data_IF_381052875243
#
_entry.id   IF_381052875243
#
_cell.length_a   1.000
_cell.length_b   1.000
_cell.length_c   1.000
_cell.angle_alpha   90.00
_cell.angle_beta   90.00
_cell.angle_gamma   90.00
#
_symmetry.space_group_name_H-M   'P 1'
#
loop_
_entity.id
_entity.type
_entity.pdbx_description
1 polymer ?
#
# COMPACT_ATOMS: atom_id res chain seq x y z
N UNK A 1 10.12 -12.18 -19.31
CA UNK A 1 8.71 -11.87 -19.38
C UNK A 1 8.34 -10.48 -19.87
N UNK A 2 7.04 -10.66 -20.81
CA UNK A 2 6.15 -9.99 -21.51
C UNK A 2 5.88 -8.64 -20.79
N UNK A 3 6.82 -7.53 -20.41
CA UNK A 3 6.34 -6.21 -19.80
C UNK A 3 5.07 -5.48 -20.26
N UNK A 4 5.23 -5.59 -21.60
CA UNK A 4 4.62 -4.93 -22.36
C UNK A 4 2.98 -5.36 -21.72
N UNK A 5 2.71 -6.68 -21.74
CA UNK A 5 1.74 -7.53 -21.94
C UNK A 5 0.91 -7.44 -20.03
N UNK A 6 2.21 -7.13 -19.34
CA UNK A 6 1.80 -7.30 -18.21
C UNK A 6 1.08 -5.62 -17.43
N UNK A 7 2.08 -4.72 -18.16
CA UNK A 7 1.47 -3.79 -18.11
C UNK A 7 0.14 -3.04 -18.59
N UNK A 8 -0.43 -3.91 -19.97
CA UNK A 8 -1.31 -3.72 -20.76
C UNK A 8 -2.57 -4.42 -19.58
N UNK A 9 -2.38 -5.72 -19.37
CA UNK A 9 -3.16 -6.47 -18.63
C UNK A 9 -3.44 -5.78 -17.63
N UNK A 10 -2.20 -5.10 -16.51
CA UNK A 10 -2.46 -4.80 -15.28
C UNK A 10 -3.57 -3.23 -15.43
N UNK A 11 -3.39 -2.02 -16.25
CA UNK A 11 -3.74 -1.30 -16.48
C UNK A 11 -5.44 -1.46 -17.09
N UNK A 12 -5.59 -2.65 -18.20
CA UNK A 12 -7.14 -3.09 -18.12
C UNK A 12 -7.93 -3.20 -17.19
N UNK A 13 -7.42 -3.85 -16.14
CA UNK A 13 -7.99 -5.05 -15.12
C UNK A 13 -8.46 -4.20 -14.40
N UNK A 14 -8.66 -2.69 -13.50
CA UNK A 14 -10.13 -2.12 -13.13
C UNK A 14 -11.43 -1.64 -13.98
N UNK A 15 -10.43 -1.77 -15.17
CA UNK A 15 -11.56 -1.06 -16.13
C UNK A 15 -12.56 -2.58 -16.92
N UNK A 16 -12.03 -3.63 -16.63
CA UNK A 16 -12.94 -4.67 -17.04
C UNK A 16 -14.48 -4.84 -16.62
N UNK A 17 -14.66 -4.53 -15.78
CA UNK A 17 -15.90 -4.58 -14.53
C UNK A 17 -16.11 -3.60 -13.18
N UNK A 18 -15.62 -1.98 -14.12
CA UNK A 18 -15.89 -1.06 -12.86
C UNK A 18 -16.94 -1.48 -11.85
N UNK A 19 -18.32 -1.49 -12.34
CA UNK A 19 -19.39 -1.87 -11.05
C UNK A 19 -19.30 -2.34 -9.99
N UNK A 20 -18.06 -3.32 -9.80
CA UNK A 20 -17.46 -3.87 -8.40
C UNK A 20 -17.03 -2.79 -7.48
N UNK A 21 -15.91 -1.66 -8.00
CA UNK A 21 -15.34 -0.61 -7.42
C UNK A 21 -16.45 0.08 -6.28
N UNK A 22 -17.58 0.85 -6.49
CA UNK A 22 -18.03 1.33 -5.67
C UNK A 22 -18.57 1.13 -3.99
N UNK A 23 -18.31 -0.31 -3.63
CA UNK A 23 -18.60 -0.51 -2.51
C UNK A 23 -17.02 -0.02 -1.60
N UNK A 24 -16.11 0.41 -1.79
CA UNK A 24 -14.78 0.85 -1.57
C UNK A 24 -14.77 2.79 -1.30
N UNK A 25 -15.71 3.29 -2.32
CA UNK A 25 -16.44 4.48 -2.55
C UNK A 25 -17.00 4.86 -1.26
N UNK A 26 -18.45 4.07 -0.94
CA UNK A 26 -18.87 3.96 0.18
C UNK A 26 -18.13 4.22 1.65
N UNK A 27 -17.20 3.43 1.65
CA UNK A 27 -16.16 3.51 3.20
C UNK A 27 -15.64 4.63 3.28
N UNK A 28 -15.23 5.25 1.96
CA UNK A 28 -14.29 6.28 2.13
C UNK A 28 -14.82 7.85 2.07
N UNK A 29 -16.30 7.69 1.38
CA UNK A 29 -17.56 9.18 1.80
C UNK A 29 -18.22 9.38 3.47
N UNK A 30 -17.61 7.91 3.93
CA UNK A 30 -17.73 7.93 5.54
C UNK A 30 -16.39 8.03 6.05
N UNK A 31 -15.59 8.10 5.53
CA UNK A 31 -14.21 8.65 6.29
C UNK A 31 -13.92 10.18 5.88
N UNK A 32 -14.32 10.79 4.88
CA UNK A 32 -14.35 11.78 4.58
C UNK A 32 -14.86 13.00 4.97
N UNK A 33 -15.99 13.01 6.21
CA UNK A 33 -16.95 13.02 6.64
C UNK A 33 -16.11 13.68 8.47
N UNK A 34 -15.38 12.58 8.81
CA UNK A 34 -13.94 12.98 10.47
C UNK A 34 -13.88 14.38 10.04
N UNK A 35 -13.51 15.39 9.28
CA UNK A 35 -12.83 16.51 9.32
C UNK A 35 -14.45 17.43 9.52
N UNK A 36 -15.43 16.89 8.87
CA UNK A 36 -16.16 18.02 8.82
C UNK A 36 -16.75 18.05 10.72
N UNK A 37 -17.18 16.92 11.09
CA UNK A 37 -17.14 16.67 12.80
C UNK A 37 -16.68 17.46 13.15
N UNK A 38 -15.12 17.20 12.91
CA UNK A 38 -14.15 17.93 13.69
C UNK A 38 -14.43 19.39 13.80
N UNK A 39 -14.56 20.31 12.62
CA UNK A 39 -14.94 21.31 12.70
C UNK A 39 -16.59 22.29 12.88
N UNK A 40 -17.35 21.26 12.76
CA UNK A 40 -18.68 21.26 13.30
C UNK A 40 -18.64 21.23 14.50
N UNK A 41 -17.74 20.74 15.61
CA UNK A 41 -17.77 20.68 17.11
C UNK A 41 -18.84 19.11 17.02
N UNK A 42 -18.82 18.54 16.35
CA UNK A 42 -20.10 16.83 16.06
C UNK A 42 -19.83 15.46 16.32
N UNK A 43 -19.33 15.46 17.69
CA UNK A 43 -19.06 14.23 18.43
C UNK A 43 -19.83 13.16 17.03
N UNK A 44 -20.88 13.19 17.18
CA UNK A 44 -21.51 12.12 16.38
C UNK A 44 -21.27 11.73 14.95
N UNK A 45 -20.96 13.03 14.53
CA UNK A 45 -20.37 12.60 13.07
C UNK A 45 -19.43 12.30 12.97
N UNK A 46 -18.31 12.72 13.95
CA UNK A 46 -17.18 12.45 13.81
C UNK A 46 -16.50 10.79 14.05
N UNK A 47 -17.41 10.64 15.35
CA UNK A 47 -17.62 9.30 15.89
C UNK A 47 -18.22 8.13 14.51
N UNK A 48 -19.01 8.71 13.72
CA UNK A 48 -19.45 7.70 12.66
C UNK A 48 -18.54 7.41 11.58
N UNK A 49 -17.87 8.49 10.80
CA UNK A 49 -16.30 8.73 10.45
C UNK A 49 -15.34 7.70 10.61
N UNK A 50 -14.93 7.31 12.46
CA UNK A 50 -14.08 6.91 12.84
C UNK A 50 -14.31 5.43 12.54
N UNK A 51 -15.62 5.47 12.82
CA UNK A 51 -16.15 3.81 12.57
C UNK A 51 -16.48 3.08 10.99
N UNK A 52 -16.56 4.22 10.45
CA UNK A 52 -15.72 3.84 9.21
C UNK A 52 -14.83 3.63 8.39
N UNK A 53 -13.79 4.53 9.32
CA UNK A 53 -12.46 4.23 9.08
C UNK A 53 -11.86 2.94 9.66
N UNK A 54 -12.47 2.61 10.00
CA UNK A 54 -11.82 1.22 11.14
C UNK A 54 -12.70 0.16 9.89
N UNK A 55 -13.81 0.42 9.66
CA UNK A 55 -14.58 -0.71 8.90
C UNK A 55 -13.75 -0.60 7.57
N UNK A 56 -13.17 0.13 7.16
CA UNK A 56 -12.16 0.21 5.72
C UNK A 56 -10.76 -0.10 5.91
N UNK A 57 -9.82 0.17 6.85
CA UNK A 57 -8.56 -0.59 7.56
C UNK A 57 -9.06 -2.35 7.73
N UNK A 58 -9.91 -2.73 8.38
CA UNK A 58 -10.12 -3.92 8.16
C UNK A 58 -10.98 -4.97 7.29
N UNK A 59 -11.05 -3.94 5.96
CA UNK A 59 -11.86 -5.02 5.07
C UNK A 59 -10.88 -4.80 3.34
N UNK A 60 -10.50 -3.54 3.73
CA UNK A 60 -9.91 -2.42 1.75
C UNK A 60 -8.53 -3.84 1.67
N UNK A 61 -7.84 -3.84 2.73
CA UNK A 61 -6.36 -4.65 2.36
C UNK A 61 -6.97 -5.96 1.74
N UNK A 62 -7.84 -6.69 2.31
CA UNK A 62 -8.26 -8.48 1.98
C UNK A 62 -8.83 -7.98 0.69
N UNK A 63 -9.67 -7.30 0.17
CA UNK A 63 -9.85 -7.11 -1.06
C UNK A 63 -9.05 -6.81 -2.63
N UNK A 64 -8.08 -5.41 -2.18
CA UNK A 64 -6.42 -5.84 -2.36
C UNK A 64 -5.84 -7.42 -2.56
N UNK A 65 -5.34 -7.61 -1.34
CA UNK A 65 -4.60 -9.21 -1.30
C UNK A 65 -5.76 -10.15 -2.53
N UNK A 66 -6.79 -10.13 -2.39
CA UNK A 66 -7.66 -10.88 -3.26
C UNK A 66 -7.33 -10.68 -5.22
N UNK A 67 -7.23 -9.44 -5.47
CA UNK A 67 -6.41 -8.80 -6.65
C UNK A 67 -5.19 -9.34 -6.69
N UNK A 68 -4.23 -9.72 -5.84
CA UNK A 68 -3.04 -10.26 -6.10
C UNK A 68 -3.25 -11.31 -6.05
N UNK A 69 -3.90 -12.04 -5.75
CA UNK A 69 -4.61 -13.64 -6.21
C UNK A 69 -5.06 -13.94 -7.44
N UNK A 70 -5.60 -12.56 -7.76
CA UNK A 70 -5.97 -13.20 -9.14
C UNK A 70 -4.97 -12.82 -10.38
N UNK A 71 -4.08 -11.78 -9.84
CA UNK A 71 -3.03 -11.75 -11.16
C UNK A 71 -2.49 -12.73 -10.95
N UNK A 72 -2.00 -13.16 -9.92
CA UNK A 72 -1.19 -14.59 -9.71
C UNK A 72 -1.63 -15.93 -10.72
N UNK A 73 -2.62 -15.84 -10.74
CA UNK A 73 -3.93 -17.47 -11.19
C UNK A 73 -3.99 -16.49 -12.82
N UNK A 74 -3.34 -14.97 -13.05
CA UNK A 74 -3.57 -14.74 -14.48
C UNK A 74 -5.29 -14.79 -14.78
N UNK A 75 -6.45 -14.58 -13.80
CA UNK A 75 -7.50 -14.16 -14.11
C UNK A 75 -7.98 -12.87 -13.95
N UNK A 76 -8.39 -12.32 -15.34
CA UNK A 76 -9.00 -10.81 -15.64
C UNK A 76 -10.44 -10.67 -14.68
N UNK A 77 -11.42 -11.55 -13.92
CA UNK A 77 -12.01 -10.84 -12.83
C UNK A 77 -12.08 -10.52 -11.78
N UNK A 78 -12.66 -9.10 -11.88
CA UNK A 78 -12.39 -8.71 -10.38
C UNK A 78 -13.18 -9.16 -9.36
N UNK A 79 -12.58 -9.01 -8.61
CA UNK A 79 -12.71 -9.91 -7.21
C UNK A 79 -14.31 -9.14 -6.64
N UNK A 80 -15.28 -10.23 -6.45
CA UNK A 80 -16.21 -10.06 -5.74
C UNK A 80 -16.68 -9.50 -4.43
N UNK A 81 -16.58 -8.56 -3.68
CA UNK A 81 -16.86 -7.97 -2.54
C UNK A 81 -17.62 -9.23 -1.52
N UNK A 82 -16.79 -9.40 -0.56
CA UNK A 82 -17.32 -10.66 0.18
C UNK A 82 -16.98 -9.79 1.80
N UNK A 83 -17.64 -9.22 2.65
CA UNK A 83 -17.03 -9.01 3.99
C UNK A 83 -16.74 -9.71 4.85
N UNK A 84 -16.65 -11.39 4.82
CA UNK A 84 -16.31 -12.11 5.60
C UNK A 84 -14.70 -12.20 5.20
N UNK A 85 -15.22 -13.39 4.08
CA UNK A 85 -13.23 -13.24 3.67
C UNK A 85 -12.85 -12.16 3.43
N UNK A 86 -13.08 -10.89 2.90
CA UNK A 86 -12.58 -9.69 3.07
C UNK A 86 -11.74 -9.22 4.26
N UNK A 87 -12.01 -9.26 5.59
CA UNK A 87 -11.68 -9.25 6.96
C UNK A 87 -11.43 -10.01 7.27
N UNK A 88 -11.64 -11.48 7.06
CA UNK A 88 -10.62 -12.44 7.18
C UNK A 88 -8.95 -12.16 6.39
N UNK A 89 -9.05 -11.75 5.19
CA UNK A 89 -8.04 -11.70 4.74
C UNK A 89 -7.11 -10.29 5.07
N UNK A 90 -8.02 -9.23 5.25
CA UNK A 90 -7.19 -8.01 5.72
C UNK A 90 -6.66 -8.15 7.03
N UNK A 91 -6.97 -9.04 8.32
CA UNK A 91 -6.58 -9.49 9.31
C UNK A 91 -5.18 -9.98 9.24
N UNK A 92 -5.29 -10.86 8.15
CA UNK A 92 -3.67 -11.60 7.88
C UNK A 92 -2.67 -10.32 7.31
N UNK A 93 -2.99 -9.39 6.15
CA UNK A 93 -2.33 -8.71 5.69
C UNK A 93 -1.88 -7.65 6.84
N UNK A 94 -2.69 -7.09 7.91
CA UNK A 94 -1.99 -6.36 9.03
C UNK A 94 -1.27 -7.09 9.90
N UNK A 95 -1.65 -8.30 9.86
CA UNK A 95 -0.62 -9.00 10.95
C UNK A 95 0.88 -9.23 10.03
N UNK A 96 0.84 -9.78 8.66
CA UNK A 96 2.01 -9.46 7.83
C UNK A 96 2.70 -8.05 8.46
N UNK A 97 2.00 -6.95 8.07
CA UNK A 97 2.58 -5.75 8.12
C UNK A 97 3.30 -5.42 9.32
N UNK A 98 2.58 -5.85 10.34
CA UNK A 98 2.59 -5.32 11.81
C UNK A 98 3.96 -5.95 11.90
N UNK A 99 4.53 -7.31 11.74
CA UNK A 99 5.73 -8.64 11.55
C UNK A 99 7.06 -7.76 10.76
N UNK A 100 6.84 -7.04 9.95
CA UNK A 100 7.62 -6.64 8.74
C UNK A 100 7.95 -5.47 9.07
N UNK A 101 7.19 -4.43 10.09
CA UNK A 101 7.47 -3.04 10.12
C UNK A 101 7.68 -3.11 11.93
N UNK A 102 8.13 -4.08 12.77
CA UNK A 102 8.99 -4.58 13.71
C UNK A 102 10.21 -3.81 14.01
N UNK A 103 11.01 -4.46 13.08
CA UNK A 103 12.16 -3.54 12.60
C UNK A 103 12.58 -2.67 12.82
N UNK A 104 12.12 -1.99 11.49
CA UNK A 104 11.81 -0.27 10.79
C UNK A 104 11.44 0.58 12.17
N UNK A 105 10.20 0.33 12.69
CA UNK A 105 9.96 1.10 13.83
C UNK A 105 10.83 0.71 15.02
N UNK A 106 10.88 -0.07 15.78
CA UNK A 106 12.15 -0.45 16.54
C UNK A 106 12.98 0.34 16.50
N UNK A 107 13.91 0.81 15.61
CA UNK A 107 14.72 1.73 14.90
C UNK A 107 14.99 2.60 14.90
N UNK A 108 13.81 3.32 14.76
CA UNK A 108 12.77 4.56 14.69
C UNK A 108 12.77 4.80 16.43
N UNK A 109 12.24 4.17 17.14
CA UNK A 109 11.89 4.35 18.23
C UNK A 109 13.32 4.76 19.30
N UNK A 110 14.34 3.50 18.63
CA UNK A 110 15.91 3.53 19.89
C UNK A 110 16.47 5.10 19.11
N UNK A 111 16.35 5.01 17.82
CA UNK A 111 16.62 6.81 17.34
C UNK A 111 16.57 8.30 17.81
N UNK A 112 14.92 8.27 18.40
CA UNK A 112 14.04 8.96 18.88
C UNK A 112 14.80 8.99 20.17
N UNK A 113 14.48 7.78 20.93
CA UNK A 113 15.10 7.96 22.43
C UNK A 113 16.68 8.84 22.52
N UNK A 114 17.71 8.26 21.45
CA UNK A 114 19.20 8.19 22.02
C UNK A 114 19.20 10.03 21.12
N UNK A 115 18.96 9.87 20.08
CA UNK A 115 18.85 11.44 20.02
C UNK A 115 17.82 12.72 20.18
N UNK A 116 17.01 12.14 20.50
CA UNK A 116 15.62 12.98 20.46
C UNK A 116 16.32 14.25 22.28
N UNK A 117 16.93 14.34 22.78
CA UNK A 117 17.13 14.92 23.74
C UNK A 117 18.10 16.27 22.92
N UNK A 118 18.95 15.65 22.12
CA UNK A 118 19.84 16.25 21.56
C UNK A 118 19.35 17.36 20.52
N UNK A 119 18.13 16.76 19.34
CA UNK A 119 17.68 16.92 18.82
C UNK A 119 17.08 18.00 18.95
N UNK A 120 16.31 18.21 20.11
CA UNK A 120 15.40 19.44 20.93
C UNK A 120 16.73 20.17 21.53
N UNK A 121 17.41 20.42 21.73
CA UNK A 121 18.65 21.34 21.55
C UNK A 121 18.66 22.11 20.87
N UNK A 122 19.08 21.40 19.94
CA UNK A 122 19.86 22.07 18.47
C UNK A 122 18.37 22.78 17.69
N UNK A 123 17.07 22.38 17.89
CA UNK A 123 16.07 23.28 17.46
C UNK A 123 15.57 24.06 18.13
N UNK A 124 15.60 24.47 19.33
CA UNK A 124 15.56 25.41 20.18
C UNK A 124 16.64 26.46 20.08
N UNK A 125 17.95 26.38 19.95
CA UNK A 125 18.72 26.70 19.82
C UNK A 125 19.12 27.39 18.21
N UNK A 126 18.63 26.60 16.74
CA UNK A 126 18.50 27.10 15.99
C UNK A 126 19.63 27.04 14.81
N UNK A 127 20.73 25.96 15.59
CA UNK A 127 21.77 25.11 15.05
C UNK A 127 21.53 24.34 13.75
N UNK A 128 21.17 24.83 13.06
CA UNK A 128 20.16 24.01 11.56
C UNK A 128 21.36 23.09 11.09
N UNK A 129 22.81 23.26 10.88
CA UNK A 129 23.58 22.67 10.46
C UNK A 129 23.68 21.41 11.04
N UNK A 130 24.41 21.26 12.18
CA UNK A 130 24.62 20.43 13.20
C UNK A 130 23.60 19.81 13.52
N UNK A 131 22.51 20.25 12.93
CA UNK A 131 20.95 19.31 13.52
C UNK A 131 20.76 18.20 11.91
N UNK A 132 21.06 18.70 11.04
CA UNK A 132 21.34 18.20 9.84
C UNK A 132 22.64 16.87 9.95
N UNK A 133 23.60 17.38 9.95
CA UNK A 133 24.79 16.55 10.09
C UNK A 133 24.30 15.25 11.19
N UNK A 134 23.66 15.24 12.17
CA UNK A 134 23.67 14.87 13.57
C UNK A 134 22.26 13.90 13.15
N UNK A 135 21.21 14.32 13.14
CA UNK A 135 19.98 13.63 12.48
C UNK A 135 19.69 13.41 11.36
N UNK A 136 20.22 14.20 10.24
CA UNK A 136 20.04 13.52 8.86
C UNK A 136 20.23 13.01 8.54
N UNK A 137 21.84 11.82 8.65
CA UNK A 137 22.26 11.14 8.32
C UNK A 137 21.70 9.86 9.35
N UNK A 138 21.51 9.91 10.58
CA UNK A 138 20.47 8.63 10.73
C UNK A 138 19.21 8.56 10.36
N UNK A 139 18.37 9.78 10.44
CA UNK A 139 17.28 9.05 9.62
C UNK A 139 16.95 8.75 8.19
N UNK A 140 18.14 9.14 7.45
CA UNK A 140 17.87 8.37 6.34
C UNK A 140 18.48 7.05 6.49
N UNK A 141 19.55 7.06 7.19
CA UNK A 141 19.47 5.39 7.84
C UNK A 141 18.09 4.66 7.51
N UNK A 142 17.86 4.91 8.93
CA UNK A 142 16.51 4.30 9.08
C UNK A 142 15.70 4.36 8.24
N UNK A 143 15.59 5.49 7.11
CA UNK A 143 14.26 5.54 5.73
C UNK A 143 14.78 4.00 4.94
N UNK A 144 15.94 4.20 4.40
CA UNK A 144 16.44 2.88 3.92
C UNK A 144 16.12 2.10 4.24
N UNK A 145 15.94 1.29 5.77
CA UNK A 145 15.80 0.33 6.60
C UNK A 145 14.25 -0.01 6.43
N UNK A 146 13.73 1.30 6.27
CA UNK A 146 12.08 1.11 6.13
C UNK A 146 10.79 0.90 4.99
N UNK A 147 12.12 1.36 3.70
CA UNK A 147 12.16 0.66 2.71
C UNK A 147 12.34 -0.43 2.11
N UNK A 148 13.31 -1.45 2.61
CA UNK A 148 13.90 -2.23 2.74
C UNK A 148 12.61 -3.81 3.28
N UNK A 149 12.35 -2.91 4.07
CA UNK A 149 11.27 -3.84 4.85
C UNK A 149 9.46 -3.48 4.43
N UNK A 150 9.56 -2.96 4.00
CA UNK A 150 8.31 -2.39 2.61
C UNK A 150 8.18 -2.86 1.81
N UNK A 151 9.67 -2.97 1.05
CA UNK A 151 9.60 -3.68 0.02
C UNK A 151 9.21 -5.25 0.09
N UNK A 152 10.28 -5.90 1.23
CA UNK A 152 9.79 -7.10 1.46
C UNK A 152 8.08 -7.52 1.52
N UNK A 153 7.67 -6.80 2.42
CA UNK A 153 6.21 -6.42 2.43
C UNK A 153 5.44 -6.83 1.84
N UNK A 154 5.24 -5.93 0.55
CA UNK A 154 5.20 -5.96 -0.88
C UNK A 154 4.96 -7.19 -1.87
N UNK A 155 5.98 -8.05 -1.82
CA UNK A 155 6.76 -9.49 -1.88
C UNK A 155 6.07 -10.64 -1.31
N UNK A 156 5.93 -9.95 -0.29
CA UNK A 156 5.42 -11.13 1.32
C UNK A 156 4.04 -11.26 0.84
N UNK A 157 3.36 -9.76 0.34
CA UNK A 157 1.76 -10.28 0.37
C UNK A 157 1.34 -10.77 -0.83
N UNK A 158 2.39 -10.74 -2.11
CA UNK A 158 1.94 -12.10 -3.15
C UNK A 158 2.22 -13.33 -2.43
N UNK A 159 2.98 -13.74 -1.73
CA UNK A 159 3.72 -15.14 -1.50
C UNK A 159 2.17 -15.60 -0.65
N UNK A 160 1.77 -14.39 0.40
CA UNK A 160 0.19 -14.38 0.74
C UNK A 160 -1.20 -15.11 0.34
N UNK A 161 -0.79 -14.19 -1.10
CA UNK A 161 -2.00 -14.01 -1.59
C UNK A 161 -2.10 -15.78 -2.25
N UNK A 162 -0.95 -15.90 -3.26
CA UNK A 162 -0.18 -16.99 -3.98
C UNK A 162 -0.70 -18.82 -2.98
N UNK A 163 0.01 -18.86 -1.87
CA UNK A 163 -0.32 -19.46 -0.72
C UNK A 163 -1.27 -19.88 0.08
N UNK A 164 -2.01 -18.73 0.49
CA UNK A 164 -2.78 -18.41 1.11
C UNK A 164 -2.51 -18.80 2.73
N UNK A 165 -1.10 -19.11 2.75
CA UNK A 165 -0.33 -18.98 3.72
C UNK A 165 -0.43 -17.72 4.68
N UNK A 166 -0.23 -18.00 5.88
CA UNK A 166 0.54 -16.48 6.60
C UNK A 166 1.82 -16.76 7.08
N UNK A 167 2.10 -17.98 7.63
CA UNK A 167 3.02 -18.55 8.07
C UNK A 167 4.30 -19.00 6.51
N UNK A 168 3.93 -19.12 5.72
CA UNK A 168 4.92 -19.26 4.08
C UNK A 168 5.03 -17.44 3.74
N UNK A 169 4.24 -16.34 4.21
CA UNK A 169 4.43 -14.91 3.77
C UNK A 169 5.42 -14.59 5.18
N UNK A 170 5.47 -14.71 6.23
CA UNK A 170 5.99 -14.43 7.27
C UNK A 170 7.55 -15.29 6.94
N UNK A 171 7.90 -15.84 6.30
CA UNK A 171 9.14 -16.44 6.27
C UNK A 171 9.74 -16.03 4.71
N UNK A 172 10.58 -14.83 5.85
CA UNK A 172 11.44 -13.96 5.38
C UNK A 172 12.02 -14.49 4.02
N UNK A 173 12.97 -15.40 4.84
CA UNK A 173 14.21 -16.64 3.97
C UNK A 173 13.55 -16.65 2.20
N UNK A 174 12.27 -17.40 2.32
CA UNK A 174 10.94 -17.68 1.49
C UNK A 174 11.40 -16.48 0.62
N UNK A 175 10.60 -15.18 0.74
CA UNK A 175 10.32 -14.16 0.13
C UNK A 175 11.46 -13.19 -0.54
N UNK A 176 12.68 -13.39 0.19
CA UNK A 176 13.88 -13.10 -0.49
C UNK A 176 14.19 -13.71 -1.64
N UNK A 177 14.17 -15.47 -1.35
CA UNK A 177 13.98 -16.44 -2.66
C UNK A 177 13.39 -16.22 -3.67
N UNK A 178 11.94 -15.90 -3.33
CA UNK A 178 11.04 -15.28 -4.82
C UNK A 178 11.35 -13.75 -5.51
N UNK A 179 12.15 -12.89 -4.48
CA UNK A 179 12.67 -12.14 -5.27
C UNK A 179 13.57 -12.16 -5.81
N UNK A 180 14.64 -12.92 -5.37
CA UNK A 180 15.99 -13.80 -6.60
C UNK A 180 15.52 -14.01 -7.73
N UNK A 181 14.31 -15.16 -7.33
CA UNK A 181 14.15 -16.28 -8.65
C UNK A 181 13.03 -15.39 -9.99
N UNK A 182 12.91 -14.32 -9.30
CA UNK A 182 11.94 -13.16 -10.30
C UNK A 182 12.96 -12.39 -11.07
N UNK A 183 14.53 -12.28 -10.27
CA UNK A 183 15.46 -11.59 -10.78
C UNK A 183 15.43 -10.04 -10.55
N UNK A 184 16.28 -9.35 -9.73
CA UNK A 184 16.27 -8.20 -9.74
C UNK A 184 16.11 -7.20 -10.70
N UNK A 185 16.89 -7.27 -12.04
CA UNK A 185 16.72 -6.95 -13.62
C UNK A 185 15.32 -6.44 -13.89
N UNK A 186 14.72 -8.12 -13.37
CA UNK A 186 13.10 -7.64 -14.03
C UNK A 186 12.31 -6.93 -13.01
N UNK A 187 12.55 -7.17 -11.85
CA UNK A 187 12.02 -6.24 -10.88
C UNK A 187 11.86 -4.50 -10.77
N UNK A 188 13.34 -4.36 -11.38
CA UNK A 188 13.34 -3.02 -11.58
C UNK A 188 13.06 -2.60 -12.98
N UNK A 189 13.16 -3.23 -14.07
CA UNK A 189 12.30 -3.07 -15.09
C UNK A 189 10.73 -3.04 -15.06
N UNK A 190 10.11 -4.09 -13.87
CA UNK A 190 8.76 -3.61 -13.56
C UNK A 190 8.58 -2.12 -13.13
N UNK A 191 9.32 -2.28 -11.47
CA UNK A 191 9.12 -0.81 -11.60
C UNK A 191 9.31 0.65 -11.89
N UNK A 192 10.34 0.54 -13.37
CA UNK A 192 10.67 1.73 -14.00
C UNK A 192 9.01 2.21 -14.91
N UNK A 193 8.71 1.20 -15.40
CA UNK A 193 7.14 1.10 -16.03
C UNK A 193 6.17 1.06 -15.14
N UNK A 194 6.10 0.59 -13.92
CA UNK A 194 4.63 1.02 -13.02
C UNK A 194 4.66 2.22 -12.57
N UNK A 195 5.83 3.17 -12.52
CA UNK A 195 5.94 4.01 -11.73
C UNK A 195 5.62 5.11 -12.60
N UNK A 196 6.17 5.01 -14.10
CA UNK A 196 5.99 5.78 -15.29
C UNK A 196 4.20 5.86 -15.64
N UNK A 197 3.87 4.78 -15.52
CA UNK A 197 2.34 4.30 -15.33
C UNK A 197 1.42 5.27 -14.46
N UNK A 198 1.64 4.94 -13.27
CA UNK A 198 1.14 5.41 -12.02
C UNK A 198 1.18 6.95 -11.75
N UNK A 199 2.48 7.54 -11.94
CA UNK A 199 2.82 9.10 -12.35
C UNK A 199 1.93 9.83 -13.24
N UNK A 200 2.10 8.85 -14.45
CA UNK A 200 0.97 9.65 -15.15
C UNK A 200 -0.61 9.63 -15.12
N UNK A 201 -0.87 8.70 -14.80
CA UNK A 201 -2.37 8.53 -13.68
C UNK A 201 -2.71 9.68 -12.35
N UNK A 202 -1.43 9.76 -11.84
CA UNK A 202 -1.48 10.61 -10.36
C UNK A 202 -1.37 12.19 -11.10
N UNK A 203 -0.76 12.47 -12.31
CA UNK A 203 -0.69 13.69 -12.59
C UNK A 203 -1.77 14.10 -13.14
N UNK A 204 -2.68 13.13 -14.20
CA UNK A 204 -4.03 13.74 -14.24
C UNK A 204 -4.99 13.71 -13.33
N UNK A 205 -4.77 13.14 -11.97
CA UNK A 205 -5.80 13.13 -10.99
C UNK A 205 -5.21 14.09 -10.02
N UNK A 206 -4.53 15.22 -10.43
CA UNK A 206 -4.12 16.29 -9.40
C UNK A 206 -5.14 17.23 -10.19
N UNK A 207 -5.04 17.61 -11.77
CA UNK A 207 -6.02 18.31 -11.74
C UNK A 207 -7.87 17.91 -11.60
N UNK A 208 -7.95 16.98 -11.08
CA UNK A 208 -9.18 16.38 -10.71
C UNK A 208 -9.33 17.02 -9.51
N UNK A 209 -8.51 16.59 -8.22
CA UNK A 209 -7.90 17.16 -6.95
C UNK A 209 -7.81 18.71 -7.02
N UNK A 210 -7.82 19.29 -8.10
CA UNK A 210 -7.98 20.93 -8.21
C UNK A 210 -9.53 21.35 -8.06
N UNK A 211 -10.24 20.40 -8.01
CA UNK A 211 -12.13 20.87 -8.26
C UNK A 211 -12.39 20.79 -6.68
N UNK A 212 -12.57 21.90 -5.72
CA UNK A 212 -12.43 21.84 -4.32
C UNK A 212 -14.07 20.90 -3.89
N UNK A 213 -13.83 19.83 -3.19
CA UNK A 213 -15.28 18.83 -2.50
C UNK A 213 -15.06 17.74 -3.39
N UNK A 214 -15.59 18.21 -4.76
CA UNK A 214 -15.88 16.95 -5.48
C UNK A 214 -14.77 16.00 -6.23
N UNK A 215 -13.76 16.99 -6.55
CA UNK A 215 -12.44 16.45 -6.87
C UNK A 215 -11.95 15.44 -5.93
N UNK A 216 -11.80 15.50 -4.69
CA UNK A 216 -11.14 14.46 -3.97
C UNK A 216 -12.25 14.10 -3.47
N UNK A 217 -13.79 13.86 -3.74
CA UNK A 217 -14.45 11.95 -3.74
C UNK A 217 -14.19 11.95 -5.09
N UNK A 218 -14.09 12.36 -6.04
CA UNK A 218 -14.04 11.71 -7.19
C UNK A 218 -12.57 10.22 -6.82
N UNK A 219 -11.11 11.50 -6.59
CA UNK A 219 -9.80 10.88 -6.60
C UNK A 219 -10.34 9.71 -5.20
N UNK A 220 -10.83 9.59 -3.87
CA UNK A 220 -10.66 9.05 -3.03
C UNK A 220 -11.66 7.70 -3.80
N UNK A 221 -12.62 8.13 -4.31
CA UNK A 221 -13.22 7.21 -4.56
C UNK A 221 -13.25 6.34 -5.98
N UNK A 222 -12.59 6.69 -6.88
CA UNK A 222 -12.42 6.13 -8.44
C UNK A 222 -10.83 6.05 -8.75
N UNK A 223 -10.30 7.32 -8.78
CA UNK A 223 -8.67 7.11 -8.73
C UNK A 223 -7.90 6.35 -7.76
N UNK A 224 -8.19 6.32 -6.34
CA UNK A 224 -7.08 5.68 -5.42
C UNK A 224 -7.26 3.95 -5.67
N UNK A 225 -8.76 3.32 -5.96
CA UNK A 225 -9.04 1.96 -5.99
C UNK A 225 -8.60 1.48 -7.51
N UNK A 226 -8.57 2.38 -8.82
CA UNK A 226 -7.82 2.20 -9.76
C UNK A 226 -6.39 1.95 -9.55
N UNK A 227 -5.44 3.02 -9.00
CA UNK A 227 -4.19 2.86 -9.02
C UNK A 227 -3.78 1.70 -8.21
N UNK A 228 -4.44 1.41 -7.09
CA UNK A 228 -4.24 0.12 -6.22
C UNK A 228 -4.56 -1.10 -6.51
N UNK A 229 -5.75 -1.13 -7.46
CA UNK A 229 -6.37 -2.44 -8.33
C UNK A 229 -4.87 -2.29 -9.34
N UNK A 230 -4.35 -1.61 -10.21
CA UNK A 230 -3.54 -1.97 -10.73
C UNK A 230 -1.55 -2.00 -10.47
N UNK A 231 -1.53 -1.63 -9.27
CA UNK A 231 -0.18 -1.96 -8.04
C UNK A 231 -0.79 -3.75 -7.93
N UNK A 232 -1.82 -3.57 -7.43
CA UNK A 232 -1.62 -5.14 -6.74
C UNK A 232 -1.87 -6.44 -7.82
N UNK A 233 -2.39 -6.12 -8.97
CA UNK A 233 -3.08 -6.74 -10.20
C UNK A 233 -1.46 -7.33 -10.59
N UNK A 234 -0.93 -6.00 -10.81
CA UNK A 234 1.09 -6.82 -11.37
C UNK A 234 1.31 -6.86 -10.86
N UNK A 235 1.66 -6.93 -9.29
CA UNK A 235 2.39 -7.49 -8.36
C UNK A 235 1.97 -9.27 -8.32
N UNK A 236 0.61 -9.38 -8.21
CA UNK A 236 0.45 -10.46 -9.05
C UNK A 236 0.69 -11.82 -10.26
N UNK A 237 0.31 -10.67 -11.01
CA UNK A 237 1.17 -11.06 -12.33
C UNK A 237 2.70 -11.23 -12.52
N UNK A 238 3.50 -10.60 -11.83
CA UNK A 238 5.34 -10.45 -11.61
C UNK A 238 5.11 -12.02 -10.83
N UNK A 239 4.19 -11.88 -9.67
CA UNK A 239 4.88 -13.33 -8.96
C UNK A 239 4.35 -14.65 -10.07
N UNK A 240 3.50 -14.33 -10.61
CA UNK A 240 3.07 -15.74 -11.54
C UNK A 240 4.07 -16.38 -12.53
N UNK A 241 5.14 -15.43 -12.21
CA UNK A 241 6.33 -16.46 -13.53
C UNK A 241 7.06 -16.73 -12.47
N UNK A 242 6.94 -17.13 -11.13
CA UNK A 242 8.05 -17.76 -10.27
C UNK A 242 7.01 -19.10 -10.01
N UNK A 243 6.00 -18.60 -9.77
CA UNK A 243 4.29 -20.17 -9.40
C UNK A 243 4.69 -21.18 -10.22
N UNK A 244 5.34 -21.25 -11.75
CA UNK A 244 5.38 -22.17 -12.41
C UNK A 244 6.25 -23.16 -12.46
N UNK A 245 7.14 -22.44 -11.53
CA UNK A 245 8.59 -23.53 -11.16
C UNK A 245 8.32 -24.22 -9.89
N UNK A 246 7.38 -24.03 -8.77
CA UNK A 246 6.76 -24.78 -7.98
C UNK A 246 5.86 -26.09 -8.15
#
# INVERSE_FOLDING_TARGET
MDLSKLVMNSFKYPFRNIKKLPILCLLFVFIAIIPIGLIANNNYVTAIGVIAFFLFILTVPGYFLSMVKLGSNQSSMLPSFNLVNNIYDSIRVLFLRIVYMIVPTTLLLIALFVFGPATRNLINNLRIIEFLATVGFVFVLILIVYFIFEFLLFFAKARLAYFNSLSEALNIKKVIRDIKNIGIVNIIKWLIVMAILLNAITFISSFVMSIPYVGFLIYGCIVIPIIESIANYSLGLLYSNIAKNY
#
